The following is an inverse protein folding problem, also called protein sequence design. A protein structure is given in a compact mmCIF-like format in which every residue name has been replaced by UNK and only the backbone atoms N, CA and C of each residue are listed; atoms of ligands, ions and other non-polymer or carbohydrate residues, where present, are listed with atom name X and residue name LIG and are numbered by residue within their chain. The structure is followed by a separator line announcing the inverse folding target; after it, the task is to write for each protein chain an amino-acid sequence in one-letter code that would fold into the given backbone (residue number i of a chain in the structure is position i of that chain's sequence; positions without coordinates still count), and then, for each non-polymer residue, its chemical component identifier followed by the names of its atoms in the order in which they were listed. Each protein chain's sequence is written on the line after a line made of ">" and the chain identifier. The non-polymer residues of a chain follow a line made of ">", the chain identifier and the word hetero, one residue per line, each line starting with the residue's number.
data_IF_830860648026
#
_entry.id   IF_830860648026
#
_cell.length_a   1.000
_cell.length_b   1.000
_cell.length_c   1.000
_cell.angle_alpha   90.00
_cell.angle_beta   90.00
_cell.angle_gamma   90.00
#
_symmetry.space_group_name_H-M   'P 1'
#
loop_
_entity.id
_entity.type
_entity.pdbx_description
1 polymer ?
#
# COMPACT_ATOMS: atom_id res chain seq x y z
N UNK A 1 3.24 -15.55 -14.11
CA UNK A 1 2.85 -14.03 -14.24
C UNK A 1 2.15 -13.45 -12.84
N UNK A 2 1.47 -14.36 -11.93
CA UNK A 2 1.01 -13.74 -11.00
C UNK A 2 1.71 -13.57 -10.01
N UNK A 3 2.97 -14.39 -10.00
CA UNK A 3 3.63 -14.35 -7.93
C UNK A 3 4.55 -13.03 -8.21
N UNK A 4 4.95 -12.56 -9.49
CA UNK A 4 5.68 -10.74 -9.71
C UNK A 4 4.72 -10.10 -8.87
N UNK A 5 3.47 -10.02 -9.48
CA UNK A 5 2.32 -9.39 -8.85
C UNK A 5 2.63 -8.96 -7.71
N UNK A 6 2.04 -10.28 -6.91
CA UNK A 6 1.76 -10.82 -5.67
C UNK A 6 2.93 -10.01 -4.64
N UNK A 7 3.89 -10.61 -5.26
CA UNK A 7 4.83 -9.65 -4.46
C UNK A 7 5.06 -7.98 -4.60
N UNK A 8 5.09 -7.91 -5.68
CA UNK A 8 5.59 -6.35 -6.02
C UNK A 8 4.35 -5.24 -5.11
N UNK A 9 2.83 -6.09 -5.37
CA UNK A 9 1.88 -5.48 -3.88
C UNK A 9 2.21 -5.59 -2.41
N UNK A 10 2.46 -6.99 -2.28
CA UNK A 10 2.39 -6.89 -0.67
C UNK A 10 3.59 -7.49 0.21
N UNK A 11 4.99 -7.39 -0.66
CA UNK A 11 6.10 -7.65 -0.41
C UNK A 11 7.13 -6.62 -0.59
N UNK A 12 7.51 -5.86 -1.69
CA UNK A 12 8.26 -5.02 -2.03
C UNK A 12 7.91 -3.67 -1.50
N UNK A 13 8.75 -3.20 -0.49
CA UNK A 13 9.23 -1.95 -0.38
C UNK A 13 9.28 -0.88 -1.51
N UNK A 14 8.40 0.46 -1.26
CA UNK A 14 8.61 1.50 -2.41
C UNK A 14 9.34 2.49 -1.97
N UNK A 15 10.02 3.22 -2.45
CA UNK A 15 10.68 4.81 -1.68
C UNK A 15 9.66 5.97 -1.73
N UNK A 16 9.44 5.76 -3.24
CA UNK A 16 7.77 6.58 -3.36
C UNK A 16 7.07 6.45 -2.26
N UNK A 17 6.27 5.76 -2.56
CA UNK A 17 5.57 5.17 -0.91
C UNK A 17 6.10 5.31 0.72
N UNK A 18 7.49 6.09 0.84
CA UNK A 18 7.73 5.89 2.42
C UNK A 18 8.37 4.67 2.70
N UNK A 19 8.42 3.81 1.74
CA UNK A 19 9.53 2.46 1.78
C UNK A 19 8.04 1.13 2.01
N UNK A 20 6.83 1.62 1.78
CA UNK A 20 5.90 1.24 2.60
C UNK A 20 5.72 -0.04 0.77
N UNK A 21 4.54 -1.08 1.25
CA UNK A 21 4.07 -1.76 0.00
C UNK A 21 3.05 -0.75 -0.33
N UNK A 22 2.68 -0.83 -1.37
CA UNK A 22 1.23 -0.36 -2.50
C UNK A 22 0.29 -1.53 -1.26
N UNK A 23 0.21 -2.17 -0.61
CA UNK A 23 -0.99 -2.63 0.53
C UNK A 23 -0.92 -1.91 1.63
N UNK A 24 0.39 -1.55 2.36
CA UNK A 24 0.55 -0.77 3.90
C UNK A 24 0.03 0.52 3.24
N UNK A 25 0.88 1.13 2.20
CA UNK A 25 0.27 2.69 1.69
C UNK A 25 -1.44 2.52 1.74
N UNK A 26 -1.97 1.95 1.24
CA UNK A 26 -3.41 2.00 1.48
C UNK A 26 -4.20 1.78 2.92
N UNK A 27 -3.61 0.69 3.22
CA UNK A 27 -4.05 0.73 4.71
C UNK A 27 -3.85 2.28 5.53
N UNK A 28 -2.79 2.37 5.43
CA UNK A 28 -2.06 3.90 6.04
C UNK A 28 -3.00 5.22 5.39
N UNK A 29 -3.45 4.91 4.76
CA UNK A 29 -4.63 6.38 3.97
C UNK A 29 -6.20 5.68 3.93
N UNK A 30 -6.10 4.47 4.56
CA UNK A 30 -7.60 4.39 4.63
C UNK A 30 -8.01 5.10 5.90
N UNK A 31 -7.69 5.80 6.50
CA UNK A 31 -8.39 6.59 7.89
C UNK A 31 -8.36 7.62 7.10
N UNK A 32 -8.28 8.40 5.66
CA UNK A 32 -9.09 10.06 5.54
C UNK A 32 -10.16 9.14 4.86
N UNK A 33 -11.47 8.93 5.55
CA UNK A 33 -12.42 8.20 4.95
C UNK A 33 -13.70 8.32 6.47
N UNK A 34 -13.04 8.54 7.66
CA UNK A 34 -13.31 8.67 8.96
C UNK A 34 -13.72 10.36 9.50
N UNK A 35 -13.70 11.41 8.73
CA UNK A 35 -13.80 12.92 9.26
C UNK A 35 -14.31 13.60 8.24
N UNK A 36 -15.84 13.37 7.82
CA UNK A 36 -16.38 14.67 7.51
C UNK A 36 -18.09 13.70 8.23
N UNK A 37 -18.38 14.98 9.31
CA UNK A 37 -19.30 14.92 9.52
C UNK A 37 -20.67 13.81 10.19
#
# INVERSE_FOLDING_TARGET
>A
LKDWLVFYNQKRPHQSLGYLTPYQYQEKRGFVSKVCN
#
